data_IF_119132475700
#
_entry.id   IF_119132475700
#
_cell.length_a   1.000
_cell.length_b   1.000
_cell.length_c   1.000
_cell.angle_alpha   90.00
_cell.angle_beta   90.00
_cell.angle_gamma   90.00
#
_symmetry.space_group_name_H-M   'P 1'
#
loop_
_entity.id
_entity.type
_entity.pdbx_description
1 polymer ?
#
# COMPACT_ATOMS: atom_id res chain seq x y z
N UNK A 1 27.38 -60.04 0.15
CA UNK A 1 26.51 -59.49 -0.10
C UNK A 1 26.35 -58.35 0.50
N UNK A 2 26.57 -57.34 0.75
CA UNK A 2 26.72 -56.47 1.37
C UNK A 2 27.26 -54.99 0.32
N UNK A 3 27.35 -54.93 -0.22
CA UNK A 3 27.48 -53.59 -1.57
C UNK A 3 26.98 -52.70 -2.13
N UNK A 4 25.75 -53.57 -2.92
CA UNK A 4 24.87 -52.78 -3.65
C UNK A 4 24.19 -51.98 -3.08
N UNK A 5 23.71 -52.04 -1.75
CA UNK A 5 22.52 -51.20 -0.68
C UNK A 5 23.42 -49.47 -0.96
N UNK A 6 24.26 -50.12 -0.92
CA UNK A 6 24.88 -48.61 -0.76
C UNK A 6 24.60 -47.43 -1.67
N UNK A 7 25.15 -47.65 -2.98
CA UNK A 7 24.66 -47.22 -4.58
C UNK A 7 23.72 -46.69 -4.86
N UNK A 8 21.77 -47.34 -4.63
CA UNK A 8 20.73 -46.32 -4.26
C UNK A 8 20.70 -45.58 -3.49
N UNK A 9 21.46 -45.29 -2.44
CA UNK A 9 21.10 -43.94 -0.75
C UNK A 9 21.79 -43.28 -1.61
N UNK A 10 23.08 -43.18 -2.13
CA UNK A 10 23.87 -41.83 -2.85
C UNK A 10 22.82 -41.30 -3.96
N UNK A 11 22.29 -42.49 -4.71
CA UNK A 11 21.15 -41.47 -5.96
C UNK A 11 19.80 -40.88 -5.37
N UNK A 12 19.26 -41.10 -3.75
CA UNK A 12 18.19 -40.27 -3.40
C UNK A 12 18.90 -38.88 -2.56
N UNK A 13 20.01 -39.22 -2.21
CA UNK A 13 20.59 -37.39 -1.50
C UNK A 13 20.57 -36.95 -2.56
N UNK A 14 21.02 -36.81 -3.61
CA UNK A 14 20.61 -35.72 -5.24
C UNK A 14 19.57 -35.19 -5.29
N UNK A 15 18.47 -36.06 -5.32
CA UNK A 15 16.79 -35.65 -5.64
C UNK A 15 16.37 -34.63 -4.27
N UNK A 16 17.14 -34.65 -3.21
CA UNK A 16 16.50 -33.82 -1.78
C UNK A 16 17.27 -32.49 -1.79
N UNK A 17 18.41 -32.12 -2.56
CA UNK A 17 19.40 -31.02 -2.94
C UNK A 17 18.64 -30.02 -3.54
N UNK A 18 17.35 -30.51 -4.67
CA UNK A 18 17.10 -29.73 -5.48
C UNK A 18 15.56 -29.34 -5.47
N UNK A 19 15.68 -28.25 -3.91
CA UNK A 19 14.66 -27.63 -3.32
C UNK A 19 14.90 -26.18 -3.88
N UNK A 20 15.09 -26.16 -5.13
CA UNK A 20 15.22 -24.52 -5.95
C UNK A 20 14.35 -23.71 -5.17
N UNK A 21 14.40 -22.15 -5.04
CA UNK A 21 13.67 -21.51 -4.83
C UNK A 21 13.54 -20.98 -6.22
N UNK A 22 12.33 -21.18 -6.84
CA UNK A 22 12.03 -20.50 -7.86
C UNK A 22 11.77 -19.19 -7.75
N UNK A 23 11.73 -18.21 -7.94
CA UNK A 23 11.28 -17.15 -7.62
C UNK A 23 11.20 -16.32 -9.12
N UNK A 24 10.18 -15.66 -9.76
CA UNK A 24 10.20 -14.67 -10.37
C UNK A 24 9.70 -13.13 -10.09
N UNK A 25 10.73 -12.13 -10.10
CA UNK A 25 10.11 -10.76 -10.57
C UNK A 25 9.65 -10.70 -11.28
N UNK A 26 8.79 -9.07 -10.99
CA UNK A 26 7.86 -8.43 -12.12
C UNK A 26 8.08 -7.07 -11.09
N UNK A 27 8.23 -5.92 -12.18
CA UNK A 27 7.86 -4.40 -12.11
C UNK A 27 7.22 -3.95 -13.32
N UNK A 28 6.90 -2.94 -12.43
CA UNK A 28 5.58 -2.18 -13.07
C UNK A 28 4.36 -2.69 -14.25
N UNK A 29 3.91 -3.66 -14.46
CA UNK A 29 2.88 -4.65 -15.19
C UNK A 29 1.41 -3.98 -14.70
N UNK A 30 1.25 -3.53 -15.53
CA UNK A 30 -0.53 -3.03 -15.49
C UNK A 30 -1.67 -3.98 -14.89
N UNK A 31 -1.60 -4.75 -14.86
CA UNK A 31 -2.47 -5.44 -14.35
C UNK A 31 -2.30 -5.90 -12.48
N UNK A 32 -0.44 -5.39 -12.24
CA UNK A 32 -0.48 -5.20 -10.93
C UNK A 32 -1.28 -3.50 -9.90
N UNK A 33 -0.97 -2.91 -11.42
CA UNK A 33 -1.34 -1.43 -11.00
C UNK A 33 -2.61 -1.11 -10.81
N UNK A 34 -3.47 -1.97 -11.88
CA UNK A 34 -5.21 -1.76 -11.70
C UNK A 34 -5.64 -2.41 -10.88
N UNK A 35 -4.73 -3.91 -10.30
CA UNK A 35 -5.05 -4.30 -9.12
C UNK A 35 -5.06 -3.59 -7.75
N UNK A 36 -4.02 -2.48 -7.24
CA UNK A 36 -3.78 -2.09 -6.68
C UNK A 36 -4.68 -0.26 -6.82
N UNK A 37 -5.22 -0.04 -7.49
CA UNK A 37 -5.58 0.95 -7.98
C UNK A 37 -7.08 0.84 -7.77
N UNK A 38 -7.91 -0.70 -8.03
CA UNK A 38 -9.36 -0.77 -7.56
C UNK A 38 -9.28 -0.40 -5.82
N UNK A 39 -8.32 -0.77 -5.13
CA UNK A 39 -8.31 -0.84 -3.51
C UNK A 39 -8.15 0.03 -3.20
N UNK A 40 -7.52 1.27 -3.98
CA UNK A 40 -7.64 2.99 -4.06
C UNK A 40 -8.55 3.45 -4.09
N UNK A 41 -9.70 3.04 -5.22
CA UNK A 41 -10.45 3.69 -5.92
C UNK A 41 -11.90 3.46 -4.43
N UNK A 42 -11.94 2.55 -4.07
CA UNK A 42 -12.87 1.83 -3.04
C UNK A 42 -12.86 2.67 -1.26
N UNK A 43 -11.09 2.74 -1.43
CA UNK A 43 -11.10 3.66 -0.28
C UNK A 43 -11.49 5.05 -0.37
N UNK A 44 -11.15 5.35 -1.73
CA UNK A 44 -11.77 6.77 -1.44
C UNK A 44 -12.93 7.25 -1.73
N UNK A 45 -13.83 5.96 -2.17
CA UNK A 45 -15.18 6.15 -2.34
C UNK A 45 -15.85 5.99 -0.75
N UNK A 46 -15.00 4.98 -0.05
CA UNK A 46 -15.75 4.95 1.75
C UNK A 46 -15.33 6.83 2.15
N UNK A 47 -14.28 7.19 1.78
CA UNK A 47 -13.62 8.45 2.38
C UNK A 47 -14.97 9.89 2.19
N UNK A 48 -15.50 10.01 0.91
CA UNK A 48 -16.20 10.33 0.03
C UNK A 48 -17.29 10.64 0.45
N UNK A 49 -18.00 9.25 1.17
CA UNK A 49 -19.32 8.72 2.08
C UNK A 49 -19.55 9.31 3.48
N UNK A 50 -17.55 9.70 3.97
CA UNK A 50 -17.10 9.91 5.52
C UNK A 50 -17.70 8.61 6.27
N UNK A 51 -18.18 7.67 5.85
CA UNK A 51 -18.26 6.12 6.34
C UNK A 51 -16.84 5.80 6.26
N UNK A 52 -15.84 5.96 7.62
CA UNK A 52 -14.59 6.12 7.56
C UNK A 52 -14.16 4.33 8.48
N UNK A 53 -15.61 3.97 8.58
CA UNK A 53 -15.33 2.09 8.99
C UNK A 53 -15.53 1.84 8.39
N UNK A 54 -16.24 2.36 6.70
CA UNK A 54 -15.51 1.19 5.83
C UNK A 54 -14.23 1.55 5.05
N UNK A 55 -13.40 2.11 5.61
CA UNK A 55 -12.18 2.38 5.00
C UNK A 55 -11.40 1.21 5.72
N UNK A 56 -11.84 0.68 7.02
CA UNK A 56 -11.22 -0.58 7.37
C UNK A 56 -10.27 -1.70 7.01
N UNK A 57 -11.71 -2.47 6.06
CA UNK A 57 -11.32 -3.83 5.21
C UNK A 57 -9.67 -3.48 4.18
N UNK A 58 -9.67 -2.56 3.98
CA UNK A 58 -8.82 -2.18 2.86
C UNK A 58 -7.19 -2.01 3.87
N UNK A 59 -7.72 -1.48 4.99
CA UNK A 59 -5.86 -1.41 5.69
C UNK A 59 -5.86 -2.85 6.15
N UNK A 60 -4.09 -3.11 5.95
CA UNK A 60 -3.51 -4.01 6.52
C UNK A 60 -3.60 -4.33 8.05
N UNK A 61 -3.11 -5.68 8.71
CA UNK A 61 -2.85 -5.92 9.90
C UNK A 61 -1.72 -5.09 10.21
N UNK A 62 -0.70 -4.88 9.91
CA UNK A 62 0.54 -4.08 10.14
C UNK A 62 0.33 -2.64 10.33
N UNK A 63 -0.58 -1.87 9.50
CA UNK A 63 -1.39 -1.02 9.43
C UNK A 63 -2.14 -0.38 11.05
N UNK A 64 -3.21 -1.18 11.25
CA UNK A 64 -4.16 -1.14 12.25
C UNK A 64 -3.20 -1.42 13.69
N UNK A 65 -2.18 -2.75 13.76
CA UNK A 65 -1.17 -2.52 14.65
C UNK A 65 -0.84 -1.40 15.17
N UNK A 66 0.10 -0.16 14.37
CA UNK A 66 0.49 1.25 14.90
C UNK A 66 -0.53 2.30 14.97
N UNK A 67 -1.61 2.04 14.09
CA UNK A 67 -2.71 2.95 14.27
C UNK A 67 -4.04 2.85 14.90
N UNK A 68 -4.21 3.40 15.87
CA UNK A 68 -5.64 3.71 16.13
C UNK A 68 -6.48 4.42 15.51
N UNK A 69 -8.04 3.36 14.90
CA UNK A 69 -8.77 3.44 13.96
C UNK A 69 -9.44 4.84 14.91
N UNK A 70 -9.58 5.65 15.98
CA UNK A 70 -9.99 6.77 16.18
C UNK A 70 -9.16 7.96 16.22
N UNK A 71 -7.90 7.60 15.78
CA UNK A 71 -6.94 8.66 15.55
C UNK A 71 -6.93 8.42 13.94
N UNK A 72 -6.90 7.49 13.17
CA UNK A 72 -7.15 7.60 11.77
C UNK A 72 -8.24 8.50 11.50
N UNK A 73 -9.49 7.93 11.97
CA UNK A 73 -11.07 8.84 11.49
C UNK A 73 -10.32 10.41 12.11
N UNK A 74 -10.05 10.61 13.02
CA UNK A 74 -9.84 11.49 13.67
C UNK A 74 -8.94 12.43 12.31
N UNK A 75 -8.04 12.05 11.60
CA UNK A 75 -6.99 12.32 10.83
C UNK A 75 -7.70 12.82 9.50
N UNK A 76 -8.11 11.73 9.12
CA UNK A 76 -9.43 12.07 7.96
C UNK A 76 -10.35 13.09 7.90
N UNK A 77 -10.93 13.41 9.13
CA UNK A 77 -11.90 14.53 9.57
C UNK A 77 -11.01 15.56 9.25
N UNK A 78 -9.97 15.70 9.99
CA UNK A 78 -9.06 16.51 9.96
C UNK A 78 -8.66 17.73 9.25
N UNK A 79 -8.38 16.25 7.89
CA UNK A 79 -8.45 16.45 6.43
C UNK A 79 -9.63 17.10 5.71
N UNK A 80 -10.27 16.85 5.92
CA UNK A 80 -11.66 17.31 5.47
C UNK A 80 -12.16 18.38 5.74
N UNK A 81 -11.79 18.62 6.82
CA UNK A 81 -11.70 20.50 7.79
C UNK A 81 -11.04 21.06 7.14
N UNK A 82 -9.55 20.56 6.94
CA UNK A 82 -9.21 22.14 6.56
C UNK A 82 -8.83 21.91 4.94
N UNK A 83 -9.00 20.79 4.07
CA UNK A 83 -8.62 20.98 2.66
C UNK A 83 -10.01 20.70 2.16
N UNK A 84 -10.66 20.60 2.84
CA UNK A 84 -12.53 20.54 2.16
C UNK A 84 -12.08 18.52 1.46
N UNK A 85 -13.69 18.34 1.04
CA UNK A 85 -13.62 16.95 0.56
C UNK A 85 -13.27 16.90 -0.52
N UNK A 86 -12.73 15.27 -1.00
CA UNK A 86 -12.06 14.63 -2.10
C UNK A 86 -13.56 15.13 -3.29
N UNK A 87 -12.94 16.15 -3.97
CA UNK A 87 -13.66 16.34 -5.41
C UNK A 87 -13.19 15.42 -6.48
N UNK A 88 -11.96 15.37 -6.59
CA UNK A 88 -11.50 14.38 -8.08
C UNK A 88 -9.36 14.00 -7.69
N UNK A 89 -9.59 13.41 -8.08
CA UNK A 89 -8.44 12.74 -7.42
C UNK A 89 -7.39 11.81 -9.04
N UNK A 90 -6.02 11.98 -9.51
CA UNK A 90 -5.72 11.73 -10.65
C UNK A 90 -4.17 11.01 -9.95
N UNK A 91 -4.33 9.77 -10.47
CA UNK A 91 -2.70 9.21 -10.49
C UNK A 91 -1.96 9.16 -11.27
N UNK A 92 -0.87 10.07 -10.35
CA UNK A 92 -0.06 10.83 -10.98
C UNK A 92 1.67 10.03 -11.33
N UNK A 93 2.09 8.76 -10.28
CA UNK A 93 3.08 8.24 -10.37
C UNK A 93 2.35 6.67 -9.64
N UNK A 94 3.01 5.63 -10.07
CA UNK A 94 3.02 4.29 -9.75
C UNK A 94 4.20 3.89 -9.77
N UNK A 95 4.10 2.89 -8.79
CA UNK A 95 5.57 1.56 -8.79
C UNK A 95 4.92 0.17 -7.96
N UNK A 96 5.12 -1.09 -8.80
CA UNK A 96 5.16 -2.32 -8.28
C UNK A 96 6.17 -3.02 -8.56
N UNK A 97 6.21 -3.98 -7.69
CA UNK A 97 7.48 -4.98 -7.49
C UNK A 97 6.74 -6.50 -6.75
N UNK A 98 6.93 -7.20 -7.45
CA UNK A 98 5.72 -8.14 -7.41
C UNK A 98 6.81 -9.96 -7.65
N UNK A 99 7.18 -10.37 -6.73
CA UNK A 99 7.92 -11.44 -6.17
C UNK A 99 6.73 -12.42 -6.46
N UNK A 100 6.81 -13.54 -7.38
CA UNK A 100 5.85 -14.70 -7.34
C UNK A 100 7.18 -16.16 -7.33
N UNK A 101 6.43 -17.32 -6.79
CA UNK A 101 7.10 -18.83 -6.51
C UNK A 101 7.52 -18.92 -4.75
N UNK A 102 8.28 -19.32 -4.73
CA UNK A 102 8.08 -20.04 -3.02
C UNK A 102 8.08 -18.73 -2.12
N UNK A 103 8.64 -17.77 -2.90
CA UNK A 103 8.12 -16.50 -1.86
C UNK A 103 7.59 -15.33 -1.54
N UNK A 104 6.51 -15.48 -1.91
CA UNK A 104 5.65 -14.09 -2.81
C UNK A 104 5.55 -13.53 -1.88
N UNK A 105 5.84 -11.85 -2.59
CA UNK A 105 5.79 -10.72 -2.33
C UNK A 105 5.57 -9.94 -3.18
N UNK A 106 4.06 -8.69 -2.74
CA UNK A 106 3.95 -7.53 -3.67
C UNK A 106 3.86 -6.72 -2.93
N UNK A 107 4.78 -5.51 -3.60
CA UNK A 107 4.95 -3.97 -2.74
C UNK A 107 3.92 -2.84 -3.89
N UNK A 108 3.20 -2.09 -3.77
CA UNK A 108 2.86 -1.30 -4.29
C UNK A 108 2.80 -0.07 -4.12
N UNK A 109 3.17 0.67 -4.61
CA UNK A 109 3.17 2.86 -4.42
C UNK A 109 2.37 3.18 -5.30
N UNK A 110 1.56 4.38 -5.21
CA UNK A 110 0.65 4.59 -6.19
C UNK A 110 0.36 6.36 -5.50
N UNK A 111 0.64 7.18 -5.95
CA UNK A 111 0.58 8.56 -5.64
C UNK A 111 -0.34 8.96 -6.35
N UNK A 112 -1.25 9.58 -5.51
CA UNK A 112 -2.22 11.09 -6.74
C UNK A 112 -2.29 12.56 -6.27
N UNK A 113 -2.46 13.07 -7.58
CA UNK A 113 -2.90 14.66 -7.24
C UNK A 113 -4.57 14.09 -6.97
N UNK A 114 -5.01 15.04 -5.33
CA UNK A 114 -5.94 15.34 -5.21
C UNK A 114 -6.93 16.67 -5.19
N UNK A 115 -7.42 16.88 -6.08
CA UNK A 115 -8.35 18.13 -5.99
C UNK A 115 -9.24 18.37 -4.79
N UNK A 116 -9.14 19.43 -4.09
CA UNK A 116 -9.98 19.73 -2.45
C UNK A 116 -10.38 21.21 -2.97
N UNK A 117 -11.73 21.89 -2.24
CA UNK A 117 -12.03 23.18 -2.41
C UNK A 117 -11.08 24.33 -1.82
N UNK A 118 -10.50 24.07 -1.00
CA UNK A 118 -9.55 24.90 -0.05
C UNK A 118 -7.51 24.62 -0.35
N UNK A 119 -7.30 23.58 -0.72
CA UNK A 119 -6.16 23.38 -0.96
C UNK A 119 -6.08 21.85 -1.29
N UNK A 120 -5.49 21.67 -2.70
CA UNK A 120 -5.46 20.47 -3.67
C UNK A 120 -4.33 20.01 -2.26
N UNK A 121 -4.38 18.31 -2.50
CA UNK A 121 -3.58 17.43 -2.07
C UNK A 121 -2.54 16.26 -2.76
N UNK A 122 -1.32 16.05 -2.39
CA UNK A 122 -0.59 14.76 -2.98
C UNK A 122 -1.33 13.72 -1.91
N UNK A 123 -1.72 12.70 -2.13
CA UNK A 123 -2.04 11.75 -1.83
C UNK A 123 -1.33 10.20 -1.92
N UNK A 124 -0.33 9.79 -1.02
CA UNK A 124 0.55 8.67 -1.14
C UNK A 124 -0.12 7.42 -0.47
N UNK A 125 -0.11 6.22 -1.67
CA UNK A 125 -0.45 5.10 -0.90
C UNK A 125 0.91 4.03 -0.84
N UNK A 126 1.04 2.57 -0.02
CA UNK A 126 1.86 2.12 0.26
C UNK A 126 1.32 0.61 -0.05
N UNK A 127 1.21 -0.19 -0.33
CA UNK A 127 0.37 -1.49 -0.52
C UNK A 127 1.12 -2.36 -0.60
N UNK A 128 0.15 -3.74 0.22
CA UNK A 128 1.50 -5.05 -0.02
C UNK A 128 -0.09 -6.23 -0.74
N UNK A 129 0.37 -6.94 -0.80
CA UNK A 129 -0.42 -8.10 -1.30
C UNK A 129 -0.49 -9.30 0.16
N UNK A 130 -1.05 -9.49 0.86
CA UNK A 130 -1.24 -10.55 1.42
C UNK A 130 -2.23 -11.52 1.39
N UNK A 131 -2.18 -13.04 1.41
CA UNK A 131 -3.08 -13.84 0.78
C UNK A 131 -4.11 -14.15 -0.40
N UNK A 132 -3.25 -13.30 -1.26
CA UNK A 132 -4.06 -13.37 -2.71
C UNK A 132 -4.92 -11.70 -2.25
N UNK A 133 -4.39 -11.14 -0.82
CA UNK A 133 -5.58 -9.56 -0.89
C UNK A 133 -4.31 -8.46 -0.92
N UNK A 134 -4.66 -7.71 -1.53
CA UNK A 134 -4.21 -6.47 -1.94
C UNK A 134 -4.82 -5.60 -0.96
N UNK A 135 -3.82 -4.61 0.51
CA UNK A 135 -3.97 -4.19 1.52
C UNK A 135 -3.22 -3.00 1.50
N UNK A 136 -3.84 -1.88 1.83
CA UNK A 136 -3.07 -0.45 2.55
C UNK A 136 -2.07 -0.90 3.62
N UNK A 137 -1.16 -0.81 3.43
CA UNK A 137 -0.03 -0.63 4.77
C UNK A 137 0.45 0.50 4.84
N UNK A 138 0.62 1.75 4.41
CA UNK A 138 0.46 3.39 4.33
C UNK A 138 0.04 4.20 3.98
N UNK A 139 -0.68 5.25 4.34
CA UNK A 139 -1.30 6.49 3.89
C UNK A 139 -1.05 7.69 4.02
N UNK A 140 -0.78 8.60 3.63
CA UNK A 140 -0.11 9.92 3.78
C UNK A 140 -0.77 11.45 2.82
N UNK A 141 -1.17 12.12 3.66
CA UNK A 141 -1.75 13.20 2.82
C UNK A 141 -0.80 14.51 2.85
N UNK A 142 -0.20 14.88 1.95
CA UNK A 142 0.62 16.05 2.11
C UNK A 142 -0.13 17.14 1.12
N UNK A 143 0.11 18.40 1.48
CA UNK A 143 -0.57 19.88 1.05
C UNK A 143 0.45 20.80 0.95
N UNK A 144 1.59 21.24 0.39
CA UNK A 144 2.07 22.26 -0.14
C UNK A 144 1.57 23.57 0.64
N UNK A 145 0.75 23.69 -0.39
CA UNK A 145 0.19 25.25 -0.29
C UNK A 145 -0.46 25.33 1.30
N UNK A 146 -1.18 24.31 1.95
CA UNK A 146 -1.62 24.39 3.12
C UNK A 146 -0.75 24.68 4.36
N UNK A 147 0.57 23.77 3.81
CA UNK A 147 1.48 24.02 5.45
C UNK A 147 2.47 25.33 4.95
N UNK A 148 2.34 25.67 3.53
CA UNK A 148 3.18 26.78 3.39
C UNK A 148 2.05 28.28 4.33
N UNK A 149 0.65 28.17 3.89
CA UNK A 149 0.42 29.05 4.97
C UNK A 149 0.10 29.16 6.50
N UNK A 150 -0.04 27.77 6.85
CA UNK A 150 -0.11 27.73 8.44
C UNK A 150 2.04 27.91 8.82
N UNK A 151 2.81 27.71 8.27
CA UNK A 151 3.95 28.43 8.44
C UNK A 151 4.24 29.87 8.76
N UNK A 152 3.44 30.44 7.68
CA UNK A 152 3.06 32.34 7.81
C UNK A 152 2.78 32.31 8.85
N UNK A 153 1.40 32.13 8.94
CA UNK A 153 0.97 32.49 10.35
C UNK A 153 1.08 32.03 11.84
N UNK A 154 2.28 31.13 11.33
CA UNK A 154 2.61 30.82 12.67
C UNK A 154 3.78 31.89 13.58
N UNK A 155 4.39 32.89 12.16
CA UNK A 155 5.56 33.41 12.74
C UNK A 155 4.88 35.02 13.70
N UNK A 156 5.49 35.34 14.66
CA UNK A 156 4.89 36.49 15.42
C UNK A 156 5.21 37.62 14.79
N UNK A 157 4.12 38.50 15.00
CA UNK A 157 4.43 40.19 14.11
C UNK A 157 5.86 40.52 15.01
N UNK A 158 6.54 40.48 13.86
CA UNK A 158 8.17 41.23 14.75
C UNK A 158 7.77 43.27 14.83
#
# INVERSE_FOLDING_TARGET
MKTRIFRCASLFLLILLSACQFNSTYSNREEDKAEAEAVVEDFYAALRTKDYEKTVPFLSESFLEVSNKADLFQFYAKNDEVLGEIENYTLRDWKSNVVMGTNPRSEYLLVYDVKRPNYDSEEIFTLTKIDDKVQILGYRVNSPDYESTRSRSAKPLQ
#
